data_IF_574079961940
#
_entry.id   IF_574079961940
#
_cell.length_a   1.000
_cell.length_b   1.000
_cell.length_c   1.000
_cell.angle_alpha   90.00
_cell.angle_beta   90.00
_cell.angle_gamma   90.00
#
_symmetry.space_group_name_H-M   'P 1'
#
loop_
_entity.id
_entity.type
_entity.pdbx_description
1 polymer ?
#
# COMPACT_ATOMS: atom_id res chain seq x y z
N UNK A 1 4.61 9.63 14.18
CA UNK A 1 3.60 11.05 13.11
C UNK A 1 1.94 10.84 13.51
N UNK A 2 1.70 11.33 14.10
CA UNK A 2 0.10 11.46 14.39
C UNK A 2 -0.56 12.69 13.06
N UNK A 3 -1.44 11.90 12.62
CA UNK A 3 -2.17 13.31 11.71
C UNK A 3 -3.22 13.76 12.70
N UNK A 4 -3.39 14.89 12.63
CA UNK A 4 -4.73 15.38 13.56
C UNK A 4 -5.80 15.86 12.89
N UNK A 5 -6.18 15.94 11.70
CA UNK A 5 -7.11 16.33 10.58
C UNK A 5 -7.00 15.68 9.64
N UNK A 6 -8.68 15.54 8.74
CA UNK A 6 -8.55 15.17 7.48
C UNK A 6 -7.66 16.15 6.32
N UNK A 7 -7.40 17.41 6.89
CA UNK A 7 -7.00 18.25 5.81
C UNK A 7 -5.52 18.11 5.49
N UNK A 8 -4.26 17.12 6.72
CA UNK A 8 -3.36 16.95 6.59
C UNK A 8 -3.19 15.73 5.97
N UNK A 9 -3.85 14.78 5.79
CA UNK A 9 -4.41 13.46 5.05
C UNK A 9 -4.46 13.95 3.94
N UNK A 10 -5.70 14.73 3.35
CA UNK A 10 -5.90 15.11 1.88
C UNK A 10 -4.79 15.73 1.52
N UNK A 11 -3.72 16.28 2.58
CA UNK A 11 -2.16 17.37 1.77
C UNK A 11 -1.52 16.28 1.62
N UNK A 12 -1.55 14.70 2.65
CA UNK A 12 -0.32 13.80 2.02
C UNK A 12 -1.44 13.24 0.60
N UNK A 13 -1.77 13.20 0.63
CA UNK A 13 -3.13 12.79 -0.97
C UNK A 13 -2.34 13.29 -2.15
N UNK A 14 -2.62 14.72 -2.13
CA UNK A 14 -2.44 15.91 -2.99
C UNK A 14 -0.87 15.69 -3.21
N UNK A 15 -0.66 15.75 -2.50
CA UNK A 15 1.27 15.70 -2.57
C UNK A 15 2.01 14.82 -3.23
N UNK A 16 1.19 13.71 -3.40
CA UNK A 16 1.27 12.37 -3.90
C UNK A 16 1.25 12.22 -5.15
N UNK A 17 -0.27 12.63 -5.66
CA UNK A 17 -0.71 12.56 -6.73
C UNK A 17 -0.06 13.46 -7.65
N UNK A 18 0.29 15.08 -6.88
CA UNK A 18 0.97 15.81 -7.69
C UNK A 18 2.53 15.78 -7.66
N UNK A 19 3.06 14.62 -7.39
CA UNK A 19 4.53 14.34 -7.29
C UNK A 19 5.44 15.50 -6.41
N UNK A 20 4.84 16.25 -5.62
CA UNK A 20 5.61 17.07 -4.76
C UNK A 20 5.71 16.53 -3.54
N UNK A 21 5.70 15.61 -2.93
CA UNK A 21 5.89 14.61 -1.24
C UNK A 21 7.43 14.90 -1.64
N UNK A 22 8.40 14.85 -0.65
CA UNK A 22 9.85 14.57 -0.76
C UNK A 22 9.79 13.51 -0.50
N UNK A 23 10.88 12.75 -0.99
CA UNK A 23 11.47 11.36 -0.77
C UNK A 23 11.84 11.26 0.72
N UNK A 24 12.28 11.91 1.62
CA UNK A 24 12.50 11.93 2.89
C UNK A 24 10.82 12.21 3.68
N UNK A 25 9.63 12.59 3.01
CA UNK A 25 8.39 12.44 3.85
C UNK A 25 7.98 11.56 3.00
N UNK A 26 8.23 10.47 2.02
CA UNK A 26 7.27 9.80 1.76
C UNK A 26 7.71 8.36 2.17
N UNK A 27 7.00 7.60 3.16
CA UNK A 27 7.02 6.45 4.16
C UNK A 27 5.95 5.43 3.83
N UNK A 28 5.95 4.53 5.18
CA UNK A 28 5.06 3.85 5.05
C UNK A 28 3.94 4.43 5.59
N UNK A 29 3.63 5.19 6.81
CA UNK A 29 2.34 5.81 6.87
C UNK A 29 2.10 7.06 5.97
N UNK A 30 2.15 7.36 4.92
CA UNK A 30 1.97 8.39 3.71
C UNK A 30 1.49 7.01 3.11
N UNK A 31 2.00 6.00 2.42
CA UNK A 31 1.66 4.94 1.56
C UNK A 31 0.32 4.74 2.15
N UNK A 32 0.11 4.48 3.25
CA UNK A 32 -0.93 3.72 3.83
C UNK A 32 -2.24 4.67 3.99
N UNK A 33 -2.30 6.13 4.29
CA UNK A 33 -2.74 6.84 3.51
C UNK A 33 -2.96 7.34 2.06
N UNK A 34 -2.75 6.95 1.21
CA UNK A 34 -3.27 7.16 -0.05
C UNK A 34 -3.54 5.64 -0.73
N UNK A 35 -3.41 4.65 0.21
CA UNK A 35 -4.16 3.42 0.13
C UNK A 35 -5.22 3.39 0.44
N UNK A 36 -5.44 4.14 1.32
CA UNK A 36 -6.65 4.09 2.46
C UNK A 36 -7.50 5.19 1.32
N UNK A 37 -7.06 6.22 1.03
CA UNK A 37 -8.54 7.11 -0.02
C UNK A 37 -8.46 6.19 -1.42
N UNK A 38 -7.55 5.45 -1.89
CA UNK A 38 -7.74 4.89 -3.08
C UNK A 38 -8.86 3.70 -2.93
N UNK A 39 -8.63 2.79 -1.84
CA UNK A 39 -9.85 1.73 -1.67
C UNK A 39 -11.19 2.23 -1.43
N UNK A 40 -11.08 3.72 -0.14
CA UNK A 40 -12.48 3.90 -0.16
C UNK A 40 -13.49 4.56 -1.19
N UNK A 41 -12.81 4.68 -2.52
CA UNK A 41 -13.37 5.41 -3.91
C UNK A 41 -13.88 4.13 -4.53
N UNK A 42 -13.55 3.16 -4.28
CA UNK A 42 -13.33 1.60 -5.97
C UNK A 42 -12.96 0.58 -4.94
N UNK A 43 -12.45 -0.46 -6.23
CA UNK A 43 -12.14 -1.44 -6.25
C UNK A 43 -10.55 -1.87 -6.06
N UNK A 44 -10.46 -3.19 -5.38
CA UNK A 44 -9.17 -2.75 -4.81
C UNK A 44 -8.20 -3.04 -6.00
N UNK A 45 -8.67 -3.55 -7.13
CA UNK A 45 -7.78 -3.53 -8.47
C UNK A 45 -7.64 -2.15 -8.96
N UNK A 46 -8.28 -1.25 -8.91
CA UNK A 46 -8.07 0.12 -9.44
C UNK A 46 -7.55 0.86 -8.13
N UNK A 47 -7.43 0.28 -7.20
CA UNK A 47 -6.61 0.63 -6.45
C UNK A 47 -5.29 0.97 -6.23
N UNK A 48 -4.90 -0.31 -6.49
CA UNK A 48 -3.32 -0.83 -6.70
C UNK A 48 -3.13 -0.14 -8.05
N UNK A 49 -3.73 -0.16 -9.08
CA UNK A 49 -3.41 0.39 -10.34
C UNK A 49 -2.64 2.12 -10.17
N UNK A 50 -3.84 2.66 -9.66
CA UNK A 50 -3.83 3.71 -9.48
C UNK A 50 -2.08 4.20 -8.19
N UNK A 51 -1.85 3.79 -7.12
CA UNK A 51 -1.25 3.55 -6.43
C UNK A 51 0.34 2.84 -7.31
N UNK A 52 -0.15 1.72 -8.15
CA UNK A 52 1.77 1.97 -8.48
C UNK A 52 1.80 2.81 -9.45
N UNK A 53 0.70 3.30 -10.23
CA UNK A 53 1.09 4.36 -11.17
C UNK A 53 1.69 5.75 -10.40
N UNK A 54 0.95 5.90 -9.45
CA UNK A 54 1.82 7.12 -8.60
C UNK A 54 2.64 6.58 -8.22
N UNK A 55 3.12 5.96 -7.85
CA UNK A 55 4.53 5.68 -7.42
C UNK A 55 5.81 5.53 -7.89
N UNK A 56 5.19 4.88 -9.15
CA UNK A 56 6.60 5.29 -10.78
C UNK A 56 6.55 6.54 -10.75
N UNK A 57 5.11 7.31 -11.40
CA UNK A 57 5.16 8.68 -11.39
C UNK A 57 6.46 9.80 -9.85
N UNK A 58 6.09 9.27 -9.04
CA UNK A 58 6.91 10.00 -8.33
C UNK A 58 8.42 10.00 -8.05
N UNK A 59 9.12 8.29 -8.37
CA UNK A 59 10.60 7.84 -8.41
C UNK A 59 10.90 8.60 -9.92
N UNK A 60 9.92 9.36 -10.93
CA UNK A 60 10.66 9.58 -11.92
C UNK A 60 10.65 10.80 -11.15
N UNK A 61 9.88 11.75 -10.53
CA UNK A 61 9.72 13.05 -9.96
C UNK A 61 11.12 12.94 -9.10
N UNK A 62 11.57 11.89 -8.49
CA UNK A 62 12.88 11.81 -7.29
C UNK A 62 13.64 11.98 -8.44
N UNK A 63 14.05 11.98 -10.15
CA UNK A 63 14.99 11.66 -10.47
C UNK A 63 15.82 9.90 -10.77
N UNK A 64 15.14 9.16 -10.12
CA UNK A 64 15.25 7.90 -9.81
C UNK A 64 15.89 7.04 -11.06
N UNK A 65 17.68 6.33 -11.45
CA UNK A 65 17.45 5.94 -12.71
C UNK A 65 16.66 4.81 -12.38
N UNK A 66 15.73 3.93 -12.61
CA UNK A 66 15.24 2.91 -12.68
C UNK A 66 15.96 1.53 -13.10
N UNK A 67 16.99 1.67 -14.03
CA UNK A 67 18.15 0.97 -14.79
C UNK A 67 19.02 0.61 -13.52
N UNK A 68 19.21 1.45 -12.96
CA UNK A 68 19.86 0.93 -11.77
C UNK A 68 19.75 0.50 -10.26
N UNK A 69 18.30 1.17 -10.26
CA UNK A 69 17.46 0.74 -8.76
C UNK A 69 16.04 0.45 -9.07
N UNK A 70 15.41 -0.23 -8.71
CA UNK A 70 14.56 -0.30 -8.75
C UNK A 70 13.24 0.04 -7.21
N UNK A 71 12.80 0.64 -6.35
CA UNK A 71 12.49 1.58 -5.53
C UNK A 71 11.24 0.62 -4.91
N UNK A 72 10.19 0.66 -6.21
CA UNK A 72 9.24 0.14 -6.25
C UNK A 72 9.24 -1.57 -6.02
N UNK A 73 8.57 -1.55 -5.33
CA UNK A 73 8.01 -3.39 -4.44
C UNK A 73 7.04 -3.20 -5.00
N UNK A 74 6.69 -4.55 -6.25
CA UNK A 74 5.50 -5.40 -6.49
C UNK A 74 4.59 -6.16 -5.53
N UNK A 75 5.07 -7.23 -4.69
CA UNK A 75 4.29 -7.44 -3.74
C UNK A 75 4.07 -6.83 -2.50
N UNK A 76 4.88 -6.15 -2.07
CA UNK A 76 4.57 -5.17 -0.69
C UNK A 76 3.55 -3.96 -1.82
N UNK A 77 3.50 -3.50 -2.70
CA UNK A 77 2.60 -2.71 -2.81
C UNK A 77 0.88 -3.81 -2.69
N UNK A 78 0.90 -4.65 -3.77
CA UNK A 78 -0.39 -5.68 -3.51
C UNK A 78 -0.59 -5.53 -2.12
N UNK A 79 0.45 -6.17 -1.37
CA UNK A 79 -0.06 -6.57 -0.04
C UNK A 79 -0.73 -5.66 0.79
N UNK A 80 -0.38 -4.58 0.84
CA UNK A 80 -1.15 -3.02 1.77
C UNK A 80 -1.94 -2.66 1.05
N UNK A 81 -2.49 -2.87 -0.48
CA UNK A 81 -3.38 -2.27 -0.68
C UNK A 81 -4.61 -3.54 -0.33
N UNK A 82 -4.17 -5.28 -0.23
CA UNK A 82 -5.02 -6.01 0.06
C UNK A 82 -5.74 -5.66 1.92
N UNK A 83 -4.52 -5.17 2.69
CA UNK A 83 -4.41 -5.20 4.04
C UNK A 83 -5.22 -3.85 4.35
N UNK A 84 -5.65 -2.47 3.51
CA UNK A 84 -5.94 -1.49 3.65
C UNK A 84 -7.66 -1.97 3.36
N UNK A 85 -7.65 -2.63 2.02
CA UNK A 85 -9.04 -2.94 1.64
C UNK A 85 -9.82 -4.12 2.07
N UNK A 86 -9.80 -4.98 2.59
CA UNK A 86 -10.62 -5.71 4.10
C UNK A 86 -10.31 -4.54 5.19
N UNK A 87 -9.75 -4.31 5.68
CA UNK A 87 -9.88 -3.38 7.11
C UNK A 87 -10.68 -2.45 6.68
N UNK A 88 -11.10 -1.58 5.48
CA UNK A 88 -12.20 -0.77 5.54
C UNK A 88 -13.46 -1.92 5.19
N UNK A 89 -13.25 -2.88 4.57
CA UNK A 89 -14.48 -3.43 4.47
C UNK A 89 -15.01 -4.29 5.65
N UNK A 90 -14.02 -4.39 6.71
CA UNK A 90 -14.41 -4.81 8.19
C UNK A 90 -15.28 -4.03 9.03
N UNK A 91 -14.66 -2.47 8.86
CA UNK A 91 -15.68 -1.47 9.29
C UNK A 91 -17.20 -1.33 8.78
N UNK A 92 -17.34 -1.27 7.43
CA UNK A 92 -18.42 -0.94 6.78
C UNK A 92 -19.21 0.54 7.19
N UNK A 93 -18.23 1.45 7.50
CA UNK A 93 -18.27 2.74 7.72
C UNK A 93 -17.03 3.64 7.33
N UNK A 94 -16.85 5.06 6.83
CA UNK A 94 -15.61 5.56 6.87
C UNK A 94 -15.75 6.77 7.58
N UNK A 95 -14.43 6.49 8.55
CA UNK A 95 -13.70 7.51 9.47
C UNK A 95 -13.15 7.86 9.23
N UNK A 96 -12.18 8.65 7.94
CA UNK A 96 -11.15 8.95 7.39
C UNK A 96 -9.77 9.25 8.40
N UNK A 97 -10.02 9.76 9.20
CA UNK A 97 -9.04 10.49 10.46
C UNK A 97 -8.79 9.40 11.15
N UNK A 98 -9.93 8.95 11.56
CA UNK A 98 -9.89 7.89 12.78
C UNK A 98 -9.03 6.45 12.04
N UNK A 99 -10.16 5.81 10.73
CA UNK A 99 -9.15 4.86 10.70
C UNK A 99 -8.05 4.99 9.49
N UNK A 100 -7.37 5.86 9.10
CA UNK A 100 -5.90 6.20 9.05
C UNK A 100 -5.11 6.47 9.87
N UNK A 101 -5.91 6.88 10.87
CA UNK A 101 -4.49 6.55 12.34
C UNK A 101 -4.55 5.24 13.00
N UNK A 102 -5.59 4.67 12.89
CA UNK A 102 -5.79 3.28 13.25
C UNK A 102 -4.83 2.08 12.32
N UNK A 103 -5.06 2.34 11.06
CA UNK A 103 -4.07 1.76 10.21
C UNK A 103 -2.44 1.92 10.60
N UNK A 104 -2.25 3.25 10.71
CA UNK A 104 -0.72 3.53 11.08
C UNK A 104 -0.07 2.88 12.37
N UNK A 105 -1.11 3.07 13.60
CA UNK A 105 -1.15 2.69 14.76
C UNK A 105 -1.00 1.25 14.89
N UNK A 106 -1.90 0.40 13.62
CA UNK A 106 -2.25 -1.05 13.95
C UNK A 106 -0.98 -2.00 13.06
N UNK A 107 -0.71 -1.37 11.82
CA UNK A 107 -0.37 -2.06 10.99
C UNK A 107 1.23 -1.33 10.40
N UNK A 108 2.30 -1.84 11.42
CA UNK A 108 3.36 -1.83 11.20
C UNK A 108 4.42 -1.87 9.79
N UNK A 109 5.55 -1.32 9.64
CA UNK A 109 6.01 -2.01 7.62
C UNK A 109 6.37 -2.92 7.96
N UNK A 110 6.71 -3.66 9.48
CA UNK A 110 7.03 -4.96 9.31
C UNK A 110 5.74 -6.53 9.55
N UNK A 111 4.43 -5.60 9.25
CA UNK A 111 3.51 -6.79 9.52
C UNK A 111 3.52 -7.77 8.27
N UNK A 112 4.12 -7.83 7.03
CA UNK A 112 4.14 -8.17 6.01
C UNK A 112 5.00 -9.71 6.71
N UNK A 113 5.62 -9.94 7.38
CA UNK A 113 6.92 -10.68 7.86
C UNK A 113 6.39 -11.68 8.93
N UNK A 114 5.06 -11.44 8.99
CA UNK A 114 4.11 -12.37 9.56
C UNK A 114 3.83 -13.88 8.72
N UNK A 115 4.27 -13.27 7.41
CA UNK A 115 3.03 -14.02 6.26
C UNK A 115 4.25 -14.63 5.83
N UNK A 116 5.30 -13.58 5.64
CA UNK A 116 6.54 -13.78 4.07
C UNK A 116 7.66 -14.23 5.31
N UNK A 117 8.76 -15.18 4.56
CA UNK A 117 10.21 -15.23 5.19
C UNK A 117 10.61 -13.51 4.49
N UNK A 118 11.80 -13.06 5.57
CA UNK A 118 12.68 -12.29 4.78
C UNK A 118 13.50 -12.76 3.40
N UNK A 119 13.68 -13.87 3.44
CA UNK A 119 14.20 -14.36 2.00
C UNK A 119 13.13 -14.09 0.74
N UNK A 120 11.85 -14.63 1.28
CA UNK A 120 11.24 -14.57 0.00
C UNK A 120 10.70 -13.11 -0.27
N UNK A 121 10.24 -12.55 1.00
CA UNK A 121 9.73 -11.13 0.40
C UNK A 121 10.65 -10.08 -0.24
N UNK A 122 12.00 -9.73 0.73
CA UNK A 122 13.20 -9.22 0.08
C UNK A 122 13.86 -9.77 -0.87
N UNK A 123 13.63 -10.37 -1.87
CA UNK A 123 14.13 -11.27 -3.29
C UNK A 123 13.83 -10.30 -4.41
N UNK A 124 14.23 -10.12 -5.39
CA UNK A 124 13.99 -9.40 -6.41
C UNK A 124 12.89 -9.74 -7.55
N UNK A 125 12.46 -10.93 -7.34
CA UNK A 125 11.51 -11.48 -7.91
C UNK A 125 9.93 -10.89 -6.84
N UNK A 126 9.91 -10.83 -6.03
CA UNK A 126 9.13 -10.46 -4.93
C UNK A 126 8.90 -8.55 -5.34
N UNK A 127 9.87 -7.94 -5.83
CA UNK A 127 10.11 -6.64 -6.23
C UNK A 127 9.57 -6.46 -7.40
N UNK A 128 9.59 -7.41 -8.51
CA UNK A 128 9.11 -7.33 -9.59
C UNK A 128 7.73 -7.85 -9.90
N UNK A 129 7.60 -8.67 -9.22
CA UNK A 129 5.85 -9.61 -9.50
C UNK A 129 5.39 -10.05 -8.29
N UNK A 130 4.41 -10.15 -7.98
CA UNK A 130 3.84 -10.38 -6.73
C UNK A 130 3.63 -11.74 -6.30
N UNK A 131 4.47 -12.48 -5.15
CA UNK A 131 4.46 -13.60 -4.68
C UNK A 131 3.37 -13.37 -3.83
N UNK A 132 2.47 -14.97 -3.60
CA UNK A 132 2.00 -15.13 -2.54
C UNK A 132 2.19 -15.38 -1.26
N UNK A 133 1.65 -14.98 -0.08
CA UNK A 133 2.70 -15.44 1.27
C UNK A 133 2.66 -16.67 1.98
N UNK A 134 3.32 -17.30 2.17
CA UNK A 134 3.60 -18.43 3.04
C UNK A 134 2.78 -18.83 3.82
N UNK A 135 2.29 -18.25 4.77
CA UNK A 135 1.18 -18.40 5.35
C UNK A 135 0.34 -17.37 5.62
N UNK A 136 -1.40 -17.85 5.90
CA UNK A 136 -2.97 -17.22 5.28
C UNK A 136 -2.85 -15.65 5.50
N UNK A 137 -3.33 -15.18 5.18
CA UNK A 137 -3.73 -14.14 5.96
C UNK A 137 -4.75 -14.22 6.55
N UNK A 138 -4.58 -13.36 7.81
CA UNK A 138 -6.28 -12.87 8.59
C UNK A 138 -7.69 -13.39 7.49
N UNK A 139 -7.65 -12.88 6.58
CA UNK A 139 -9.08 -12.40 6.39
C UNK A 139 -8.98 -13.75 4.75
N UNK A 140 -8.17 -14.71 4.54
CA UNK A 140 -8.04 -15.56 3.33
C UNK A 140 -8.40 -17.14 3.47
N UNK A 141 -9.85 -16.75 4.96
CA UNK A 141 -10.66 -18.18 4.39
C UNK A 141 -11.81 -18.11 4.04
N UNK A 142 -11.71 -18.37 2.22
CA UNK A 142 -12.20 -18.90 1.46
C UNK A 142 -11.65 -19.58 0.66
N UNK A 143 -12.07 -21.13 -0.40
CA UNK A 143 -11.38 -22.04 -0.99
C UNK A 143 -10.82 -20.83 -2.61
N UNK A 144 -9.43 -21.08 -2.74
CA UNK A 144 -8.98 -20.37 -4.18
C UNK A 144 -9.66 -21.27 -5.33
N UNK A 145 -11.07 -20.78 -5.76
CA UNK A 145 -11.18 -21.67 -6.86
C UNK A 145 -12.15 -19.98 -8.09
N UNK A 146 -11.12 -19.67 -8.37
CA UNK A 146 -11.52 -18.65 -9.71
C UNK A 146 -9.98 -19.06 -10.78
N UNK A 147 -10.53 -20.40 -11.37
CA UNK A 147 -9.49 -20.14 -12.39
C UNK A 147 -9.50 -19.24 -13.52
N UNK A 148 -8.50 -18.69 -13.73
CA UNK A 148 -8.25 -18.01 -15.08
C UNK A 148 -8.61 -18.43 -16.21
N UNK A 149 -9.65 -18.66 -17.36
CA UNK A 149 -10.09 -18.89 -18.07
C UNK A 149 -9.54 -17.70 -19.23
#
# INVERSE_FOLDING_TARGET
MEYESESELNAVLESFENCTVSRGDWGHPEHLIVAYFYCIEGDEAIAYWRMKSGILNLLDAFGIDKSKEMPFHETLTQFWIKVVFEFIKERGRNEVLADCRELIRTFSKDYPLEFYSRELLFSDKARERFLPPEKPLPWSTLPVDVPYS
#
